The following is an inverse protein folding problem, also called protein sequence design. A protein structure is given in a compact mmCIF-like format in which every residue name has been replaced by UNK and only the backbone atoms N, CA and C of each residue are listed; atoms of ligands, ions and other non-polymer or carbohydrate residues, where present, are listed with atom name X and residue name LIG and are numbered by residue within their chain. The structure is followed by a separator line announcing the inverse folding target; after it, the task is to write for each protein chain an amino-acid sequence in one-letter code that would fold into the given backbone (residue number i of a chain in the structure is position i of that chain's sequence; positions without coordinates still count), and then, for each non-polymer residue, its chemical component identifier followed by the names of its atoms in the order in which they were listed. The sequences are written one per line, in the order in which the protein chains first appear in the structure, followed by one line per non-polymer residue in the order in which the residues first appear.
data_IF_324854113009
#
_entry.id   IF_324854113009
#
_cell.length_a   1.000
_cell.length_b   1.000
_cell.length_c   1.000
_cell.angle_alpha   90.00
_cell.angle_beta   90.00
_cell.angle_gamma   90.00
#
_symmetry.space_group_name_H-M   'P 1'
#
loop_
_entity.id
_entity.type
_entity.pdbx_description
1 polymer ?
#
# COMPACT_ATOMS: atom_id res chain seq x y z
N UNK A 1 -15.73 27.52 -25.58
CA UNK A 1 -15.64 27.55 -24.36
C UNK A 1 -16.53 25.97 -23.52
N UNK A 2 -15.24 24.58 -23.39
CA UNK A 2 -15.29 23.82 -22.40
C UNK A 2 -14.10 23.19 -22.73
N UNK A 3 -13.13 23.55 -21.42
CA UNK A 3 -12.13 23.19 -21.58
C UNK A 3 -12.35 21.85 -20.51
N UNK A 4 -11.45 20.69 -21.32
CA UNK A 4 -11.37 19.63 -20.26
C UNK A 4 -9.92 19.41 -20.55
N UNK A 5 -9.11 20.38 -19.76
CA UNK A 5 -7.96 20.04 -19.08
C UNK A 5 -8.28 18.62 -18.12
N UNK A 6 -8.17 17.05 -18.14
CA UNK A 6 -8.36 16.21 -17.51
C UNK A 6 -7.35 15.49 -17.48
N UNK A 7 -6.67 15.58 -16.45
CA UNK A 7 -5.65 14.76 -15.92
C UNK A 7 -4.44 14.31 -16.65
N UNK A 8 -3.60 14.90 -16.73
CA UNK A 8 -1.78 14.89 -16.49
C UNK A 8 -1.49 14.56 -15.14
N UNK A 9 -1.72 13.37 -14.65
CA UNK A 9 -0.94 13.19 -13.57
C UNK A 9 0.34 12.58 -14.34
N UNK A 10 1.43 13.28 -14.39
CA UNK A 10 2.54 13.01 -14.92
C UNK A 10 3.12 11.44 -14.67
N UNK A 11 3.13 10.92 -15.66
CA UNK A 11 4.10 9.39 -15.31
C UNK A 11 5.31 9.99 -15.14
N UNK A 12 5.79 10.52 -14.21
CA UNK A 12 6.98 10.39 -13.05
C UNK A 12 7.46 9.00 -12.42
N UNK A 13 8.12 8.75 -13.56
CA UNK A 13 8.82 7.09 -13.09
C UNK A 13 9.32 6.84 -14.38
N UNK A 14 9.83 7.05 -15.60
CA UNK A 14 10.94 6.81 -16.81
C UNK A 14 11.62 7.47 -16.62
N UNK A 15 12.53 7.59 -16.09
CA UNK A 15 13.76 8.06 -16.25
C UNK A 15 14.01 8.12 -18.10
N UNK A 16 13.93 9.02 -18.82
CA UNK A 16 14.05 9.10 -20.04
C UNK A 16 13.06 8.96 -20.78
N UNK A 17 12.45 9.34 -20.20
CA UNK A 17 10.67 8.88 -21.36
C UNK A 17 10.56 9.14 -22.67
N UNK A 18 10.01 9.05 -23.31
CA UNK A 18 9.70 9.01 -25.34
C UNK A 18 7.70 8.81 -24.52
N UNK A 19 7.18 9.58 -24.99
CA UNK A 19 5.88 9.78 -24.75
C UNK A 19 4.91 10.30 -26.29
N UNK A 20 3.71 10.37 -26.34
CA UNK A 20 3.34 10.43 -27.57
C UNK A 20 1.53 11.37 -27.03
N UNK A 21 1.66 12.77 -27.22
CA UNK A 21 0.35 13.47 -26.35
C UNK A 21 -0.21 13.46 -27.61
N UNK A 22 -1.88 13.76 -27.64
CA UNK A 22 -2.27 14.18 -28.29
C UNK A 22 -2.72 15.92 -28.59
N UNK A 23 -2.51 16.87 -29.24
CA UNK A 23 -2.33 18.37 -28.67
C UNK A 23 -3.29 18.66 -30.14
N UNK A 24 -4.52 19.14 -30.05
CA UNK A 24 -5.37 20.20 -30.91
C UNK A 24 -5.56 18.87 -32.63
N UNK A 25 -5.63 17.81 -31.99
CA UNK A 25 -5.99 16.66 -33.32
C UNK A 25 -4.71 15.96 -33.95
N UNK A 26 -3.65 16.68 -33.27
CA UNK A 26 -2.51 15.89 -33.73
C UNK A 26 -2.24 15.06 -32.80
N UNK A 27 -1.42 13.91 -33.00
CA UNK A 27 -0.14 13.25 -31.90
C UNK A 27 1.07 13.69 -31.98
N UNK A 28 1.67 13.95 -30.95
CA UNK A 28 2.98 14.71 -31.00
C UNK A 28 3.77 13.94 -29.91
N UNK A 29 5.34 13.44 -30.46
CA UNK A 29 6.13 12.83 -29.55
C UNK A 29 7.09 14.01 -28.89
N UNK A 30 6.77 13.59 -27.44
CA UNK A 30 8.25 14.52 -26.28
C UNK A 30 8.81 13.10 -25.66
N UNK A 31 9.68 13.82 -26.19
CA UNK A 31 11.22 13.34 -25.20
C UNK A 31 11.38 13.66 -24.01
N UNK A 32 11.66 13.41 -22.75
CA UNK A 32 12.10 14.05 -21.46
C UNK A 32 13.29 13.42 -21.17
N UNK A 33 14.12 14.69 -20.50
CA UNK A 33 15.17 14.00 -19.60
C UNK A 33 15.31 13.85 -18.27
N UNK A 34 16.24 12.98 -17.45
CA UNK A 34 16.02 12.54 -16.29
C UNK A 34 15.16 13.34 -15.17
N UNK A 35 15.13 14.61 -15.45
CA UNK A 35 14.57 15.69 -14.66
C UNK A 35 12.95 15.85 -15.02
N UNK A 36 12.35 15.18 -16.24
CA UNK A 36 11.30 15.55 -16.70
C UNK A 36 11.12 16.81 -17.56
N UNK A 37 12.25 16.83 -17.48
CA UNK A 37 12.05 18.39 -18.99
C UNK A 37 12.08 18.04 -20.36
N UNK A 38 11.33 18.73 -20.84
CA UNK A 38 10.80 18.58 -22.54
C UNK A 38 12.73 18.47 -23.18
N UNK A 39 13.32 17.86 -23.88
CA UNK A 39 14.46 17.77 -24.87
C UNK A 39 13.88 18.49 -25.98
N UNK A 40 12.58 17.24 -26.60
CA UNK A 40 12.46 17.38 -27.78
C UNK A 40 10.74 17.18 -27.98
N UNK A 41 10.22 17.96 -29.09
CA UNK A 41 8.61 17.98 -29.25
C UNK A 41 8.44 17.87 -31.04
N UNK A 42 8.09 16.92 -31.58
CA UNK A 42 7.35 16.37 -32.99
C UNK A 42 6.20 15.92 -33.30
N UNK A 43 5.39 16.64 -34.48
CA UNK A 43 4.47 16.06 -34.85
C UNK A 43 4.41 14.38 -35.10
N UNK A 44 3.80 13.47 -34.77
CA UNK A 44 3.55 11.96 -35.66
C UNK A 44 2.41 11.87 -36.66
N UNK A 45 1.90 11.78 -37.50
CA UNK A 45 1.09 10.92 -38.66
C UNK A 45 0.36 10.31 -37.53
N UNK A 46 -0.89 10.64 -37.64
CA UNK A 46 -1.86 9.34 -37.01
C UNK A 46 -1.87 8.20 -37.08
N UNK A 47 -2.19 7.69 -38.47
CA UNK A 47 -1.85 6.28 -39.20
C UNK A 47 -0.51 5.52 -38.24
N UNK A 48 0.59 6.17 -38.45
CA UNK A 48 1.71 5.44 -37.36
C UNK A 48 0.92 5.41 -35.78
N UNK A 49 0.35 6.29 -35.25
CA UNK A 49 -0.31 5.98 -34.01
C UNK A 49 -1.17 4.82 -33.93
N UNK A 50 -1.61 4.88 -34.62
CA UNK A 50 -3.21 3.49 -34.63
C UNK A 50 -2.02 2.16 -35.25
N UNK A 51 -0.80 1.91 -36.04
CA UNK A 51 -0.25 1.03 -36.03
C UNK A 51 0.55 1.15 -35.03
N UNK A 52 0.75 1.72 -34.38
CA UNK A 52 1.81 0.95 -32.62
C UNK A 52 0.79 0.66 -31.84
N UNK A 53 -0.27 1.26 -31.71
CA UNK A 53 -1.52 0.86 -31.06
C UNK A 53 -2.68 -0.21 -31.00
N UNK A 54 -2.43 -1.47 -31.49
CA UNK A 54 -3.28 -2.55 -31.96
C UNK A 54 -3.58 -3.34 -30.62
N UNK A 55 -4.83 -3.82 -30.85
CA UNK A 55 -5.51 -4.52 -29.46
C UNK A 55 -4.68 -5.38 -29.15
N UNK A 56 -4.09 -5.96 -29.32
CA UNK A 56 -3.30 -7.79 -29.49
C UNK A 56 -2.19 -7.69 -30.45
N UNK A 57 -0.53 -7.26 -30.18
CA UNK A 57 0.07 -7.65 -30.68
C UNK A 57 1.21 -7.96 -29.67
N UNK A 58 2.37 -8.71 -30.83
CA UNK A 58 3.74 -9.02 -29.66
C UNK A 58 4.80 -8.29 -29.80
N UNK A 59 5.42 -8.05 -28.70
CA UNK A 59 6.32 -6.91 -28.53
C UNK A 59 7.63 -6.66 -29.69
N UNK A 60 7.86 -7.84 -30.32
CA UNK A 60 8.26 -8.26 -31.24
C UNK A 60 7.99 -7.16 -32.26
N UNK A 61 6.56 -6.99 -32.73
CA UNK A 61 6.27 -6.51 -33.80
C UNK A 61 6.43 -4.94 -33.33
N UNK A 62 6.10 -4.32 -32.29
CA UNK A 62 6.22 -3.06 -31.93
C UNK A 62 8.09 -2.47 -32.23
N UNK A 63 8.86 -3.67 -31.51
CA UNK A 63 10.19 -3.52 -31.92
C UNK A 63 10.49 -3.59 -33.63
N UNK A 64 9.55 -3.98 -34.55
CA UNK A 64 9.68 -3.68 -35.83
C UNK A 64 9.58 -2.65 -36.31
N UNK A 65 8.35 -1.81 -36.05
CA UNK A 65 7.32 -0.51 -36.46
C UNK A 65 8.47 -0.03 -35.21
N UNK A 66 8.57 0.44 -34.19
CA UNK A 66 9.47 1.30 -33.99
C UNK A 66 10.83 1.67 -34.55
N UNK A 67 10.91 0.46 -35.26
CA UNK A 67 12.63 0.44 -35.70
C UNK A 67 12.46 1.02 -37.21
N UNK A 68 11.04 1.09 -37.77
CA UNK A 68 10.71 1.45 -39.03
C UNK A 68 10.63 2.95 -39.31
N UNK A 69 10.08 3.39 -37.26
CA UNK A 69 10.01 5.05 -37.20
C UNK A 69 11.34 5.55 -37.24
N UNK A 70 12.16 5.21 -36.07
CA UNK A 70 13.89 5.48 -36.16
C UNK A 70 14.31 5.78 -37.79
N UNK A 71 14.10 4.87 -38.79
CA UNK A 71 14.63 4.77 -40.00
C UNK A 71 14.05 5.51 -40.76
N UNK A 72 12.87 6.09 -40.64
CA UNK A 72 12.26 7.04 -41.49
C UNK A 72 12.93 8.89 -41.04
N UNK A 73 14.17 9.04 -40.59
CA UNK A 73 14.98 10.22 -40.39
C UNK A 73 14.97 10.63 -39.15
N UNK A 74 14.34 9.99 -37.93
CA UNK A 74 14.41 10.24 -36.47
C UNK A 74 15.49 10.00 -35.94
N UNK A 75 16.57 8.56 -36.17
CA UNK A 75 17.27 7.74 -35.91
C UNK A 75 18.29 8.90 -35.59
N UNK A 76 18.93 9.84 -36.21
CA UNK A 76 20.36 10.88 -36.15
C UNK A 76 20.08 11.77 -34.75
N UNK A 77 18.48 11.84 -34.69
CA UNK A 77 18.21 13.19 -33.54
C UNK A 77 18.25 12.21 -32.31
N UNK A 78 17.09 11.26 -32.51
CA UNK A 78 16.80 10.36 -31.50
C UNK A 78 18.77 9.66 -31.15
N UNK A 79 19.46 9.36 -31.83
CA UNK A 79 20.97 8.84 -31.05
C UNK A 79 21.89 10.26 -30.54
N UNK A 80 21.68 11.76 -30.80
CA UNK A 80 21.71 12.83 -30.15
C UNK A 80 22.01 12.97 -28.74
N UNK A 81 19.98 12.85 -29.22
CA UNK A 81 19.52 13.30 -27.89
C UNK A 81 19.97 11.95 -26.87
N UNK A 82 20.19 10.74 -27.08
CA UNK A 82 20.59 9.45 -26.39
C UNK A 82 22.29 9.88 -26.14
N UNK A 83 22.71 10.53 -27.05
CA UNK A 83 24.25 10.78 -26.42
C UNK A 83 24.24 11.66 -25.33
N UNK A 84 23.64 12.90 -25.55
CA UNK A 84 23.15 14.04 -24.30
C UNK A 84 22.76 13.46 -22.86
N UNK A 85 21.75 12.47 -23.08
CA UNK A 85 21.11 11.92 -21.50
C UNK A 85 22.27 10.87 -20.77
N UNK A 86 22.95 10.21 -21.63
CA UNK A 86 23.80 9.51 -21.11
C UNK A 86 25.48 9.73 -20.77
N UNK A 87 25.46 11.24 -21.23
CA UNK A 87 26.11 11.91 -20.39
C UNK A 87 26.79 12.51 -18.96
N UNK A 88 25.22 12.55 -18.39
CA UNK A 88 25.30 12.56 -17.18
C UNK A 88 25.57 11.60 -16.16
N UNK A 89 26.92 11.91 -16.13
CA UNK A 89 27.37 10.93 -14.85
C UNK A 89 26.35 10.69 -14.24
N UNK A 90 26.19 9.41 -13.06
CA UNK A 90 25.05 9.30 -12.19
C UNK A 90 25.54 10.10 -11.33
N UNK A 91 25.08 11.07 -10.56
CA UNK A 91 25.41 11.82 -9.32
C UNK A 91 24.31 11.10 -8.02
N UNK A 92 25.46 10.67 -7.19
CA UNK A 92 24.99 9.69 -6.15
C UNK A 92 23.23 10.09 -5.29
N UNK A 93 22.99 9.18 -6.14
CA UNK A 93 21.43 9.11 -5.91
C UNK A 93 20.82 8.89 -4.59
N UNK A 94 21.11 10.05 -3.65
CA UNK A 94 20.32 10.09 -2.32
C UNK A 94 18.96 9.51 -2.27
N UNK A 95 19.07 8.16 -1.38
CA UNK A 95 17.92 7.25 -0.75
C UNK A 95 16.58 8.11 -1.01
N UNK A 96 15.44 7.80 -1.48
CA UNK A 96 14.19 8.29 -0.94
C UNK A 96 13.65 7.56 0.39
N UNK A 97 13.71 7.79 0.97
CA UNK A 97 13.30 7.55 2.72
C UNK A 97 11.51 7.95 2.80
N UNK A 98 11.32 9.21 1.85
CA UNK A 98 10.02 9.08 2.29
C UNK A 98 8.69 8.68 1.30
N UNK A 99 9.29 8.14 0.66
CA UNK A 99 7.98 7.35 -0.56
C UNK A 99 8.17 6.36 0.32
N UNK A 100 9.18 5.38 0.93
CA UNK A 100 9.15 4.20 2.36
C UNK A 100 7.82 4.52 3.32
N UNK A 101 8.81 5.19 3.79
CA UNK A 101 7.66 6.09 5.11
C UNK A 101 6.06 6.41 4.48
N UNK A 102 5.63 6.74 3.52
CA UNK A 102 4.39 6.66 3.22
C UNK A 102 3.75 5.34 2.26
N UNK A 103 4.96 4.67 2.28
CA UNK A 103 4.38 3.13 2.15
C UNK A 103 4.07 2.44 3.04
N UNK A 104 5.06 2.49 4.14
CA UNK A 104 4.33 2.34 5.85
C UNK A 104 3.52 2.63 6.08
N UNK A 105 2.99 4.14 6.23
CA UNK A 105 1.93 4.53 6.36
C UNK A 105 0.53 4.16 5.73
N UNK A 106 0.49 3.58 4.51
CA UNK A 106 -0.70 2.83 3.93
C UNK A 106 -1.08 1.58 4.16
N UNK A 107 0.34 1.09 4.47
CA UNK A 107 0.12 -0.55 5.33
C UNK A 107 -0.30 -0.29 5.86
N UNK A 108 -0.24 0.64 7.27
CA UNK A 108 -0.49 0.67 8.63
C UNK A 108 -1.98 1.08 8.77
N UNK A 109 -3.06 1.99 7.73
CA UNK A 109 -4.07 2.21 7.53
C UNK A 109 -5.04 1.07 7.02
N UNK A 110 -4.10 0.22 6.68
CA UNK A 110 -4.71 -0.75 5.70
C UNK A 110 -4.95 -2.08 6.67
N UNK A 111 -3.82 -1.92 7.59
CA UNK A 111 -4.07 -3.08 8.83
C UNK A 111 -4.71 -3.10 10.17
N UNK A 112 -4.46 -1.76 10.45
CA UNK A 112 -5.33 -0.63 11.82
C UNK A 112 -6.40 -1.39 11.87
N UNK A 113 -7.45 -1.33 10.71
CA UNK A 113 -9.47 -1.80 10.84
C UNK A 113 -9.25 -3.13 11.43
N UNK A 114 -8.05 -3.85 10.88
CA UNK A 114 -8.28 -5.65 10.68
C UNK A 114 -8.01 -6.14 12.03
N UNK A 115 -6.61 -5.49 12.73
CA UNK A 115 -6.46 -5.90 14.55
C UNK A 115 -7.05 -5.08 15.10
N UNK A 116 -8.72 -4.74 14.87
CA UNK A 116 -8.71 -4.09 16.18
C UNK A 116 -10.30 -4.95 16.64
N UNK A 117 -10.13 -5.92 16.42
CA UNK A 117 -11.58 -6.69 16.15
C UNK A 117 -10.98 -8.07 16.87
N UNK A 118 -10.51 -8.50 18.03
CA UNK A 118 -10.90 -10.08 19.13
C UNK A 118 -10.53 -9.70 20.67
N UNK A 119 -11.56 -8.86 21.18
CA UNK A 119 -11.72 -9.21 23.03
C UNK A 119 -11.72 -11.15 23.22
N UNK A 120 -10.76 -11.38 23.03
CA UNK A 120 -11.01 -12.73 23.82
C UNK A 120 -11.48 -12.64 25.37
N UNK A 121 -12.28 -11.77 25.96
CA UNK A 121 -12.90 -11.64 27.21
C UNK A 121 -13.91 -11.10 27.31
N UNK A 122 -14.64 -10.24 26.60
CA UNK A 122 -15.54 -9.18 27.13
C UNK A 122 -16.54 -9.57 26.12
N UNK A 123 -17.43 -10.67 26.72
CA UNK A 123 -19.08 -10.78 26.13
C UNK A 123 -19.68 -9.61 25.99
N UNK A 124 -19.49 -8.94 26.65
CA UNK A 124 -20.75 -7.57 26.54
C UNK A 124 -20.28 -6.27 25.47
N UNK A 125 -19.47 -6.74 24.59
CA UNK A 125 -18.73 -5.99 23.01
C UNK A 125 -18.87 -6.57 22.13
N UNK A 126 -18.86 -8.37 22.15
CA UNK A 126 -19.19 -8.63 20.83
C UNK A 126 -20.48 -9.09 20.62
N UNK A 127 -20.55 -8.75 19.20
CA UNK A 127 -21.73 -9.53 18.83
C UNK A 127 -21.89 -11.03 19.38
N UNK A 128 -23.28 -10.95 20.00
CA UNK A 128 -23.52 -12.32 19.81
C UNK A 128 -23.80 -13.67 18.71
N UNK A 129 -24.18 -12.90 17.72
CA UNK A 129 -24.22 -13.73 16.39
C UNK A 129 -23.03 -13.98 15.60
N UNK A 130 -22.03 -12.87 15.69
CA UNK A 130 -20.72 -12.86 14.85
C UNK A 130 -19.68 -13.09 15.85
N UNK A 131 -19.74 -13.13 17.40
CA UNK A 131 -18.71 -13.58 18.16
C UNK A 131 -17.26 -12.17 18.02
N UNK A 132 -17.76 -11.16 17.93
CA UNK A 132 -17.18 -10.26 17.18
C UNK A 132 -17.33 -9.08 17.61
N UNK A 133 -16.22 -8.20 17.68
CA UNK A 133 -16.56 -6.70 18.41
C UNK A 133 -17.93 -5.88 17.90
N UNK A 134 -18.80 -5.43 18.07
CA UNK A 134 -19.53 -4.64 17.76
C UNK A 134 -19.31 -3.12 16.95
N UNK A 135 -19.85 -3.14 15.86
CA UNK A 135 -18.98 -2.27 14.37
C UNK A 135 -20.20 -1.07 14.26
N UNK A 136 -21.21 -1.90 13.84
CA UNK A 136 -22.55 -1.37 13.71
C UNK A 136 -23.96 -2.09 14.77
N UNK A 137 -23.34 -1.41 15.85
CA UNK A 137 -24.68 -2.31 17.13
C UNK A 137 -25.78 -1.27 16.46
N UNK A 138 -26.91 -2.53 16.58
CA UNK A 138 -28.35 -2.60 16.46
C UNK A 138 -28.86 -2.89 17.98
N UNK A 139 -30.04 -2.61 18.77
CA UNK A 139 -30.41 -3.21 19.35
C UNK A 139 -32.07 -3.75 19.14
N UNK A 140 -32.24 -4.74 19.42
CA UNK A 140 -33.63 -5.56 19.25
C UNK A 140 -34.71 -4.42 20.55
N UNK A 141 -35.77 -5.12 20.14
CA UNK A 141 -36.82 -4.72 21.51
C UNK A 141 -36.89 -5.68 22.68
N UNK A 142 -36.11 -6.37 22.91
CA UNK A 142 -35.49 -7.00 24.08
C UNK A 142 -34.16 -6.72 24.59
N UNK A 143 -33.71 -5.80 24.17
CA UNK A 143 -32.41 -5.42 24.25
C UNK A 143 -31.57 -5.76 23.78
N UNK A 144 -31.14 -6.67 23.87
CA UNK A 144 -29.90 -7.11 23.32
C UNK A 144 -29.27 -6.52 21.90
N UNK A 145 -27.93 -6.07 21.97
CA UNK A 145 -27.46 -5.83 20.68
C UNK A 145 -26.45 -6.72 20.01
N UNK A 146 -26.46 -6.13 18.50
CA UNK A 146 -26.48 -7.27 17.87
C UNK A 146 -25.46 -6.20 16.67
N UNK A 147 -24.70 -7.19 15.94
CA UNK A 147 -24.26 -6.69 14.56
C UNK A 147 -25.30 -6.33 13.39
N UNK A 148 -25.73 -5.31 12.65
CA UNK A 148 -26.73 -4.89 11.88
C UNK A 148 -26.73 -6.19 10.87
N UNK A 149 -25.65 -6.38 9.52
CA UNK A 149 -25.16 -6.99 9.11
C UNK A 149 -25.83 -8.67 9.37
N UNK A 150 -25.72 -9.02 10.72
CA UNK A 150 -25.19 -10.17 10.82
C UNK A 150 -26.73 -10.49 11.21
N UNK A 151 -27.72 -9.34 12.35
CA UNK A 151 -29.09 -10.01 12.62
C UNK A 151 -29.64 -9.94 11.13
N UNK A 152 -29.53 -8.69 10.87
CA UNK A 152 -30.66 -8.52 9.41
C UNK A 152 -31.16 -10.12 8.62
N UNK A 153 -30.08 -10.25 8.07
CA UNK A 153 -29.47 -11.86 8.22
C UNK A 153 -30.52 -12.83 8.57
N UNK A 154 -30.23 -12.92 10.06
CA UNK A 154 -31.01 -13.62 10.62
C UNK A 154 -32.24 -13.44 10.69
N UNK A 155 -32.95 -12.29 10.83
CA UNK A 155 -34.59 -12.17 10.65
C UNK A 155 -34.97 -12.21 9.16
N UNK A 156 -34.01 -12.24 8.25
CA UNK A 156 -34.82 -13.04 6.81
C UNK A 156 -34.82 -14.32 6.76
N UNK A 157 -34.61 -14.74 7.63
CA UNK A 157 -34.37 -15.96 7.46
C UNK A 157 -35.31 -17.30 8.37
N UNK A 158 -35.61 -16.58 9.82
CA UNK A 158 -36.49 -16.64 10.63
C UNK A 158 -37.31 -16.23 11.39
N UNK A 159 -37.11 -15.17 11.27
CA UNK A 159 -38.34 -13.79 11.40
C UNK A 159 -38.92 -13.74 12.99
N UNK A 160 -37.24 -14.30 13.63
CA UNK A 160 -37.84 -14.38 15.14
C UNK A 160 -36.14 -13.44 15.88
N UNK A 161 -35.63 -13.23 17.19
CA UNK A 161 -34.45 -12.65 17.83
C UNK A 161 -34.37 -14.03 17.72
N UNK A 162 -32.88 -14.28 17.56
CA UNK A 162 -31.93 -15.29 17.88
C UNK A 162 -31.72 -15.62 19.24
N UNK A 163 -31.63 -15.11 20.20
CA UNK A 163 -31.89 -15.05 21.31
C UNK A 163 -32.75 -15.65 22.28
N UNK A 164 -33.59 -14.68 22.23
CA UNK A 164 -35.27 -15.33 22.99
C UNK A 164 -36.33 -16.27 22.05
N UNK A 165 -35.66 -16.17 20.41
CA UNK A 165 -36.59 -17.25 20.09
C UNK A 165 -38.12 -16.64 19.79
N UNK A 166 -38.45 -15.25 20.59
CA UNK A 166 -40.08 -14.43 20.26
C UNK A 166 -39.77 -13.53 18.74
N UNK A 167 -40.95 -13.53 18.21
CA UNK A 167 -40.79 -12.93 16.26
C UNK A 167 -40.58 -11.68 17.00
N UNK A 168 -39.62 -11.33 15.82
CA UNK A 168 -39.76 -9.69 15.56
C UNK A 168 -39.13 -9.65 13.88
N UNK A 169 -38.95 -8.45 13.80
CA UNK A 169 -39.02 -7.30 11.97
C UNK A 169 -37.83 -6.85 12.57
N UNK A 170 -37.07 -6.60 10.91
CA UNK A 170 -36.08 -5.67 10.99
C UNK A 170 -35.99 -4.18 11.32
N UNK A 171 -37.61 -3.84 11.07
CA UNK A 171 -38.34 -2.36 11.82
C UNK A 171 -38.05 -2.47 13.38
N UNK A 172 -38.22 -3.45 14.17
CA UNK A 172 -37.95 -3.23 15.20
C UNK A 172 -36.39 -3.33 15.36
N UNK A 173 -35.66 -3.15 14.59
CA UNK A 173 -33.90 -2.89 15.24
C UNK A 173 -33.70 -1.41 15.26
N UNK A 174 -32.80 -0.74 16.02
CA UNK A 174 -32.95 0.81 16.25
C UNK A 174 -31.24 0.61 16.40
N UNK A 175 -30.86 2.02 15.97
CA UNK A 175 -29.42 2.52 16.02
C UNK A 175 -29.01 2.16 17.62
N UNK A 176 -27.68 1.27 18.30
CA UNK A 176 -27.39 1.45 19.57
C UNK A 176 -26.06 2.39 19.45
N UNK A 177 -26.20 4.19 19.41
CA UNK A 177 -25.42 4.54 19.26
C UNK A 177 -24.16 4.71 20.58
N UNK A 178 -24.74 4.38 21.86
CA UNK A 178 -23.95 4.15 23.02
C UNK A 178 -23.24 2.88 22.77
N UNK A 179 -22.93 1.89 22.51
CA UNK A 179 -22.51 0.44 22.17
C UNK A 179 -21.45 1.02 21.02
N UNK A 180 -22.08 1.90 19.70
CA UNK A 180 -21.04 2.14 18.93
C UNK A 180 -19.99 3.04 19.29
N UNK A 181 -20.24 4.46 20.30
CA UNK A 181 -19.32 5.40 20.71
C UNK A 181 -18.16 4.33 22.27
N UNK A 182 -18.93 3.56 22.60
CA UNK A 182 -17.95 2.62 23.67
C UNK A 182 -16.70 2.00 22.51
N UNK A 183 -17.47 1.19 22.01
CA UNK A 183 -16.70 0.14 20.98
C UNK A 183 -15.64 1.03 20.26
N UNK A 184 -16.27 1.63 19.64
CA UNK A 184 -15.07 2.80 18.95
C UNK A 184 -14.23 3.74 20.00
N UNK A 185 -14.05 3.71 21.34
CA UNK A 185 -12.96 4.32 22.28
C UNK A 185 -12.82 3.16 22.79
N UNK A 186 -13.21 1.63 22.35
CA UNK A 186 -12.20 0.47 23.15
C UNK A 186 -11.49 0.05 21.80
N UNK A 187 -11.80 0.32 20.84
CA UNK A 187 -11.23 0.58 19.87
C UNK A 187 -9.94 0.84 19.47
N UNK A 188 -9.58 2.76 20.28
CA UNK A 188 -8.92 3.26 20.30
C UNK A 188 -8.24 3.32 21.49
N UNK A 189 -8.58 3.01 22.44
CA UNK A 189 -7.69 2.83 24.05
C UNK A 189 -7.45 2.06 24.17
N UNK A 190 -8.26 0.33 24.21
CA UNK A 190 -8.03 -1.15 25.08
C UNK A 190 -7.48 -2.41 24.13
N UNK A 191 -7.64 -2.06 22.90
CA UNK A 191 -7.83 -3.01 22.13
C UNK A 191 -6.96 -2.31 20.39
N UNK A 192 -6.60 -1.49 20.36
CA UNK A 192 -5.95 -0.86 19.62
C UNK A 192 -4.13 -1.48 20.05
N UNK A 193 -3.27 -1.99 18.77
CA UNK A 193 -1.81 -1.90 19.37
C UNK A 193 -1.32 -0.29 19.98
N UNK A 194 -0.53 -0.37 21.05
CA UNK A 194 -0.54 0.90 21.06
C UNK A 194 0.95 1.40 20.03
N UNK A 195 0.09 3.13 20.52
CA UNK A 195 1.12 3.49 19.24
C UNK A 195 1.50 5.62 19.70
N UNK A 196 2.21 5.84 19.41
CA UNK A 196 3.14 7.34 20.21
C UNK A 196 1.82 8.03 19.80
N UNK A 197 0.47 7.64 19.58
CA UNK A 197 -0.50 8.97 19.23
C UNK A 197 -0.71 9.78 20.23
N UNK A 198 -0.72 9.36 22.01
CA UNK A 198 -0.82 10.03 23.04
C UNK A 198 0.75 10.69 23.92
N UNK A 199 1.50 11.18 23.01
CA UNK A 199 2.44 11.36 23.17
C UNK A 199 2.43 12.33 24.06
N UNK A 200 2.90 12.98 25.29
CA UNK A 200 2.37 14.23 25.85
C UNK A 200 4.11 14.80 26.48
N UNK A 201 5.09 14.38 26.39
CA UNK A 201 6.68 15.04 26.40
C UNK A 201 7.01 14.22 26.61
N UNK A 202 8.35 14.64 26.73
CA UNK A 202 9.66 13.78 27.23
C UNK A 202 10.01 13.57 28.98
N UNK A 203 9.84 12.49 29.44
CA UNK A 203 10.01 12.40 31.13
C UNK A 203 10.96 10.84 31.14
N UNK A 204 12.24 10.87 30.73
CA UNK A 204 12.77 9.78 30.38
C UNK A 204 12.61 8.82 31.51
N UNK A 205 13.29 9.19 32.87
CA UNK A 205 13.04 8.59 34.24
C UNK A 205 11.51 8.00 34.10
N UNK A 206 10.75 9.31 34.09
CA UNK A 206 9.19 7.98 34.25
C UNK A 206 9.01 7.09 32.93
N UNK A 207 9.38 7.14 31.65
CA UNK A 207 8.88 6.45 30.59
C UNK A 207 9.87 5.65 31.38
N UNK A 208 11.10 5.06 31.62
CA UNK A 208 11.82 4.52 32.18
C UNK A 208 10.97 2.82 33.43
N UNK A 209 10.41 3.74 34.27
CA UNK A 209 10.22 3.15 35.51
C UNK A 209 8.45 2.70 34.83
N UNK A 210 8.12 2.98 34.24
CA UNK A 210 6.91 2.41 33.66
C UNK A 210 6.85 1.28 32.54
N UNK A 211 8.27 1.30 31.46
CA UNK A 211 8.98 0.17 31.24
C UNK A 211 9.04 -0.93 31.91
N UNK A 212 9.78 -0.33 33.00
CA UNK A 212 10.42 -1.37 34.22
C UNK A 212 9.31 -2.14 34.59
N UNK A 213 8.18 -1.63 34.96
CA UNK A 213 6.70 -2.34 35.43
C UNK A 213 6.00 -2.69 34.72
N UNK A 214 6.20 -2.57 33.12
CA UNK A 214 5.25 -3.60 32.30
C UNK A 214 6.51 -4.90 31.78
N UNK A 215 8.10 -4.67 32.05
CA UNK A 215 8.73 -5.59 31.98
C UNK A 215 8.32 -6.86 32.98
N UNK A 216 8.36 -6.42 34.28
CA UNK A 216 7.69 -7.13 35.66
C UNK A 216 6.85 -8.22 34.74
N UNK A 217 5.74 -7.39 34.61
CA UNK A 217 4.28 -7.69 34.39
C UNK A 217 4.46 -8.80 33.56
N UNK A 218 5.45 -8.66 32.59
CA UNK A 218 5.66 -9.31 31.02
C UNK A 218 6.41 -11.04 31.74
N UNK A 219 6.99 -11.04 32.73
CA UNK A 219 7.90 -11.86 33.28
C UNK A 219 6.59 -12.65 34.07
N UNK A 220 5.78 -12.17 34.57
CA UNK A 220 5.02 -12.85 35.76
C UNK A 220 3.74 -13.58 34.70
N UNK A 221 3.97 -13.15 32.80
CA UNK A 221 2.99 -13.41 31.83
C UNK A 221 1.54 -12.81 32.00
N UNK A 222 1.44 -11.60 32.51
CA UNK A 222 0.80 -10.81 32.66
C UNK A 222 0.29 -9.83 31.33
N UNK A 223 0.33 -10.00 30.14
CA UNK A 223 0.57 -9.53 28.80
C UNK A 223 -0.24 -7.97 28.62
N UNK A 224 -1.69 -8.40 29.18
CA UNK A 224 -2.71 -7.19 29.30
C UNK A 224 -2.44 -6.01 29.58
N UNK A 225 -1.53 -6.33 31.65
CA UNK A 225 -1.20 -5.51 31.93
C UNK A 225 -0.16 -4.85 32.02
N UNK A 226 1.14 -5.72 31.26
CA UNK A 226 2.69 -5.23 30.47
C UNK A 226 2.13 -4.38 29.54
N UNK A 227 1.17 -4.60 28.66
CA UNK A 227 0.74 -3.49 27.09
C UNK A 227 0.23 -2.19 27.97
N UNK A 228 -0.06 -2.21 29.06
CA UNK A 228 -0.75 -1.17 29.52
C UNK A 228 0.26 -0.46 30.17
N UNK A 229 1.36 -0.80 30.63
CA UNK A 229 2.39 0.04 31.47
C UNK A 229 3.36 0.36 30.23
N UNK A 230 3.28 -0.56 28.83
CA UNK A 230 4.04 -0.09 27.78
C UNK A 230 3.38 1.25 27.11
N UNK A 231 1.94 1.49 26.90
CA UNK A 231 1.28 2.62 26.62
C UNK A 231 1.51 3.97 27.12
N UNK A 232 1.17 3.67 28.66
CA UNK A 232 1.94 4.74 29.69
C UNK A 232 2.78 5.63 29.10
N UNK A 233 3.78 4.12 28.83
CA UNK A 233 5.58 4.74 28.96
C UNK A 233 5.54 5.74 27.32
N UNK A 234 4.92 5.42 26.55
CA UNK A 234 4.95 5.95 25.30
C UNK A 234 4.39 7.55 25.78
N UNK A 235 3.85 7.71 26.56
CA UNK A 235 3.56 9.19 26.78
C UNK A 235 4.57 10.24 26.62
N UNK A 236 5.58 8.84 26.96
CA UNK A 236 6.82 10.41 28.13
C UNK A 236 8.00 9.89 27.30
N UNK A 237 8.00 8.88 25.79
CA UNK A 237 9.27 8.66 25.08
C UNK A 237 8.75 8.37 23.99
N UNK A 238 9.61 9.05 22.87
CA UNK A 238 9.36 8.50 21.29
C UNK A 238 10.75 8.06 21.35
N UNK A 239 10.98 7.06 21.84
CA UNK A 239 12.59 6.71 21.17
C UNK A 239 11.82 5.09 20.69
N UNK A 240 12.61 4.64 19.59
CA UNK A 240 11.87 2.93 18.40
C UNK A 240 12.31 1.88 19.69
N UNK A 241 13.55 1.92 20.39
CA UNK A 241 14.10 0.72 21.12
C UNK A 241 13.10 1.13 22.53
N UNK A 242 12.07 1.85 23.01
CA UNK A 242 11.52 1.59 23.71
C UNK A 242 9.83 1.04 23.55
N UNK A 243 10.03 1.38 22.65
CA UNK A 243 8.43 0.56 21.60
C UNK A 243 9.29 -1.33 21.55
N UNK A 244 10.27 -1.22 21.33
CA UNK A 244 10.01 -3.05 20.96
C UNK A 244 9.57 -3.69 21.57
N UNK A 245 9.05 -3.89 22.74
CA UNK A 245 8.57 -4.66 23.79
C UNK A 245 7.18 -4.75 23.45
N UNK A 246 6.37 -4.30 22.73
CA UNK A 246 5.06 -4.24 22.26
C UNK A 246 4.55 -5.70 21.44
N UNK A 247 5.32 -4.94 20.17
CA UNK A 247 5.34 -6.26 19.21
C UNK A 247 5.86 -7.67 19.55
N UNK A 248 6.93 -7.88 20.51
CA UNK A 248 7.54 -9.26 21.09
C UNK A 248 6.16 -9.95 22.10
N UNK A 249 5.51 -8.87 23.19
CA UNK A 249 4.32 -9.36 23.73
C UNK A 249 3.21 -9.86 22.62
N UNK A 250 2.61 -9.25 21.53
CA UNK A 250 1.44 -9.89 21.11
C UNK A 250 2.36 -10.80 19.93
N UNK A 251 3.66 -11.50 19.62
CA UNK A 251 3.95 -12.25 19.27
C UNK A 251 3.46 -13.44 20.55
N UNK A 252 4.44 -13.38 22.02
CA UNK A 252 4.39 -13.92 22.90
C UNK A 252 2.82 -14.63 22.83
N UNK A 253 1.84 -13.96 22.83
CA UNK A 253 -0.04 -13.63 23.09
C UNK A 253 -0.31 -14.54 21.73
N UNK A 254 0.31 -15.19 20.59
CA UNK A 254 0.05 -15.34 19.24
C UNK A 254 -0.81 -14.67 18.51
N UNK A 255 -1.05 -13.34 18.75
CA UNK A 255 -1.68 -12.53 18.13
C UNK A 255 -1.13 -12.09 17.18
N UNK A 256 -0.70 -12.32 15.68
CA UNK A 256 -0.15 -12.72 14.75
C UNK A 256 -0.44 -11.44 14.28
N UNK A 257 -1.59 -10.83 14.05
CA UNK A 257 -2.18 -9.59 13.09
C UNK A 257 -1.64 -8.17 13.98
N UNK A 258 -1.73 -8.29 15.65
CA UNK A 258 -1.42 -6.70 16.71
C UNK A 258 0.18 -7.30 16.41
N UNK A 259 0.65 -8.51 16.24
CA UNK A 259 2.35 -8.31 16.17
C UNK A 259 2.60 -7.76 14.60
N UNK A 260 2.00 -8.05 13.94
CA UNK A 260 2.34 -7.32 12.38
C UNK A 260 2.10 -5.68 12.65
N UNK A 261 1.11 -5.33 13.10
CA UNK A 261 0.70 -3.91 13.27
C UNK A 261 1.43 -2.97 13.87
N UNK A 262 2.07 -3.94 15.35
CA UNK A 262 2.83 -3.05 16.29
C UNK A 262 4.30 -3.24 14.99
N UNK A 263 4.83 -4.20 14.39
CA UNK A 263 6.14 -4.35 13.72
C UNK A 263 6.10 -3.56 12.73
N UNK A 264 5.06 -2.88 12.31
CA UNK A 264 5.00 -1.81 11.16
C UNK A 264 4.95 -0.31 11.86
N UNK A 265 4.10 0.00 13.16
CA UNK A 265 4.51 0.95 14.28
C UNK A 265 6.27 1.41 14.12
N UNK A 266 6.83 0.06 14.55
CA UNK A 266 8.48 0.11 14.65
C UNK A 266 9.17 0.54 14.23
N UNK A 267 8.55 -0.12 12.77
CA UNK A 267 9.60 0.11 11.66
C UNK A 267 9.74 1.68 11.34
N UNK A 268 8.38 2.46 11.37
CA UNK A 268 7.94 3.73 10.99
C UNK A 268 8.89 4.68 11.73
N UNK A 269 8.98 3.92 13.34
CA UNK A 269 9.60 5.01 14.08
C UNK A 269 11.44 4.67 14.26
N UNK A 270 11.32 3.61 13.56
CA UNK A 270 13.04 3.37 12.77
C UNK A 270 13.26 3.95 12.14
N UNK A 271 12.74 4.47 11.15
CA UNK A 271 12.86 4.90 9.81
C UNK A 271 13.20 7.07 10.46
N UNK A 272 12.46 7.37 11.59
CA UNK A 272 11.92 8.28 11.69
C UNK A 272 13.62 8.93 13.03
N UNK A 273 14.01 7.62 12.93
CA UNK A 273 15.10 7.94 14.36
C UNK A 273 16.49 7.54 13.33
N UNK A 274 16.68 7.38 11.33
CA UNK A 274 17.35 6.77 10.59
C UNK A 274 17.69 5.47 10.95
N UNK A 275 17.26 4.26 11.77
CA UNK A 275 17.53 3.33 11.76
C UNK A 275 16.96 2.53 11.02
N UNK A 276 17.36 2.63 9.44
CA UNK A 276 16.89 1.98 8.30
C UNK A 276 17.33 0.16 8.54
N UNK A 277 17.92 -0.28 9.01
CA UNK A 277 18.45 -1.55 8.75
C UNK A 277 17.60 -2.62 9.58
N UNK A 278 17.40 -1.79 10.99
CA UNK A 278 16.32 -2.36 11.65
C UNK A 278 14.96 -1.91 11.50
N UNK A 279 14.58 -1.22 10.80
CA UNK A 279 13.18 -0.71 10.01
C UNK A 279 13.24 -1.78 8.88
N UNK A 280 13.65 -2.31 8.53
CA UNK A 280 13.87 -3.32 7.10
C UNK A 280 13.60 -4.66 8.08
N UNK A 281 14.85 -5.28 8.80
CA UNK A 281 13.87 -6.22 9.96
C UNK A 281 13.08 -6.18 10.47
N UNK A 282 12.24 -5.49 10.75
CA UNK A 282 11.14 -5.11 11.90
C UNK A 282 9.95 -4.91 10.33
N UNK A 283 10.09 -4.75 9.01
CA UNK A 283 9.30 -4.97 8.12
C UNK A 283 9.13 -6.49 7.41
N UNK A 284 10.26 -7.21 8.01
CA UNK A 284 10.40 -8.51 7.81
C UNK A 284 9.58 -9.42 8.21
N UNK A 285 9.46 -8.88 9.69
CA UNK A 285 9.02 -9.88 10.53
C UNK A 285 7.64 -9.56 10.77
N UNK A 286 7.16 -8.80 9.98
CA UNK A 286 5.58 -8.40 9.94
C UNK A 286 5.15 -8.84 9.01
N UNK A 287 6.18 -8.80 7.73
CA UNK A 287 5.35 -9.90 6.50
C UNK A 287 5.43 -11.48 7.20
N UNK A 288 6.34 -12.02 7.91
CA UNK A 288 6.35 -13.08 8.21
C UNK A 288 5.07 -13.84 9.12
N UNK A 289 4.32 -12.84 9.94
CA UNK A 289 3.82 -13.30 10.54
C UNK A 289 2.28 -13.21 10.06
N UNK A 290 2.32 -12.18 8.67
CA UNK A 290 0.86 -12.33 7.88
C UNK A 290 1.74 -12.48 6.29
N UNK A 291 2.22 -13.59 6.35
CA UNK A 291 2.55 -13.63 4.40
C UNK A 291 1.77 -14.10 3.78
N UNK A 292 0.33 -13.95 4.31
CA UNK A 292 -0.68 -14.05 3.27
C UNK A 292 -1.42 -12.75 2.23
N UNK A 293 -1.15 -11.18 2.91
CA UNK A 293 -1.02 -10.24 3.19
C UNK A 293 -0.08 -9.85 2.08
N UNK A 294 -0.03 -9.44 0.74
CA UNK A 294 0.76 -8.84 -0.39
C UNK A 294 0.88 -7.20 -0.16
N UNK A 295 0.37 -6.67 0.78
CA UNK A 295 0.45 -5.32 0.78
C UNK A 295 1.70 -5.25 1.30
N UNK A 296 2.09 -6.17 3.01
CA UNK A 296 3.74 -6.10 3.29
C UNK A 296 4.57 -6.00 2.88
N UNK A 297 4.59 -6.69 1.09
CA UNK A 297 5.60 -6.25 0.34
C UNK A 297 5.86 -5.09 0.03
N UNK A 298 5.14 -4.38 -0.33
CA UNK A 298 5.34 -3.23 -0.55
C UNK A 298 6.66 -2.17 -0.06
N UNK A 299 6.10 -1.97 1.25
CA UNK A 299 7.76 -0.73 1.78
C UNK A 299 8.58 -1.78 2.00
N UNK A 300 8.88 -3.10 1.54
CA UNK A 300 10.06 -3.69 1.60
C UNK A 300 10.48 -3.98 0.03
N UNK A 301 9.67 -4.02 -0.53
CA UNK A 301 10.15 -3.69 -2.09
C UNK A 301 11.24 -2.05 -2.59
N UNK A 302 10.11 -1.21 -1.90
CA UNK A 302 10.70 -0.14 -2.00
C UNK A 302 12.21 -0.10 -1.11
N UNK A 303 12.43 -0.90 -0.03
CA UNK A 303 13.55 -0.67 0.85
C UNK A 303 14.32 -1.21 -0.35
N UNK A 304 14.16 -2.51 -0.66
CA UNK A 304 15.58 -2.98 -1.79
C UNK A 304 15.69 -2.01 -2.95
N UNK A 305 14.40 -1.22 -3.62
CA UNK A 305 14.84 -0.48 -5.07
C UNK A 305 15.56 0.46 -4.25
N UNK A 306 15.65 0.86 -3.22
CA UNK A 306 16.56 2.27 -2.35
C UNK A 306 17.75 2.02 -2.34
N UNK A 307 17.75 0.80 -1.56
CA UNK A 307 19.39 0.27 -1.31
C UNK A 307 19.79 -0.52 -2.26
N UNK A 308 19.31 -0.45 -3.95
CA UNK A 308 19.75 -0.93 -4.83
C UNK A 308 20.00 -2.14 -5.06
N UNK A 309 19.35 -3.28 -3.75
CA UNK A 309 18.97 -4.26 -4.13
C UNK A 309 17.73 -4.67 -5.17
N UNK A 310 18.62 -4.60 -6.58
CA UNK A 310 17.55 -4.15 -7.67
C UNK A 310 16.72 -5.54 -7.65
N UNK A 311 17.23 -6.94 -7.83
CA UNK A 311 16.70 -8.50 -8.04
C UNK A 311 15.88 -8.62 -6.78
N UNK A 312 15.98 -8.36 -5.56
CA UNK A 312 14.56 -8.56 -4.94
C UNK A 312 13.79 -7.59 -4.93
N UNK A 313 13.60 -6.38 -4.86
CA UNK A 313 13.18 -5.16 -5.09
C UNK A 313 11.87 -5.74 -6.41
N UNK A 314 12.85 -6.46 -7.78
CA UNK A 314 12.07 -6.94 -8.66
C UNK A 314 11.15 -7.76 -8.25
N UNK A 315 11.40 -8.83 -7.65
CA UNK A 315 11.10 -10.07 -7.80
C UNK A 315 9.56 -9.77 -6.54
N UNK A 316 9.36 -9.26 -5.34
CA UNK A 316 8.63 -8.16 -4.86
C UNK A 316 7.66 -7.62 -5.43
N UNK A 317 8.00 -6.45 -6.56
CA UNK A 317 7.29 -5.87 -7.51
C UNK A 317 6.30 -6.65 -8.45
N UNK A 318 7.03 -7.81 -8.85
CA UNK A 318 6.38 -9.18 -9.69
C UNK A 318 5.01 -9.72 -8.94
N UNK A 319 5.54 -9.91 -7.59
CA UNK A 319 4.21 -10.96 -6.38
C UNK A 319 2.91 -9.78 -6.53
N UNK A 320 3.92 -8.66 -6.03
CA UNK A 320 2.85 -7.42 -5.79
C UNK A 320 1.72 -7.48 -6.92
N UNK A 321 2.33 -7.44 -7.93
CA UNK A 321 1.46 -6.68 -9.39
C UNK A 321 0.27 -8.03 -9.90
N UNK A 322 1.31 -9.25 -10.01
CA UNK A 322 0.46 -10.50 -10.43
C UNK A 322 -0.74 -10.56 -9.36
N UNK A 323 -0.57 -10.59 -7.86
CA UNK A 323 -1.56 -11.03 -6.75
C UNK A 323 -3.12 -9.71 -7.33
N UNK A 324 -2.25 -8.53 -7.15
CA UNK A 324 -3.58 -7.55 -7.39
C UNK A 324 -4.35 -7.40 -8.77
N UNK A 325 -3.68 -7.63 -9.81
CA UNK A 325 -3.90 -7.79 -11.13
C UNK A 325 -5.24 -9.23 -11.30
N UNK A 326 -4.84 -10.46 -10.99
CA UNK A 326 -5.71 -11.50 -10.33
C UNK A 326 -7.18 -10.91 -9.31
N UNK A 327 -7.03 -10.12 -8.66
CA UNK A 327 -8.09 -9.91 -7.83
C UNK A 327 -9.19 -8.87 -8.55
N UNK A 328 -8.81 -8.70 -10.37
CA UNK A 328 -9.70 -7.79 -10.46
C UNK A 328 -10.55 -6.55 -10.23
N UNK A 329 -10.35 -6.28 -8.84
CA UNK A 329 -11.06 -4.93 -8.58
C UNK A 329 -9.94 -3.82 -9.18
N UNK A 330 -11.26 -2.34 -9.37
CA UNK A 330 -10.85 -1.61 -9.51
C UNK A 330 -9.23 -0.91 -9.04
N UNK A 331 -9.55 -0.79 -7.87
CA UNK A 331 -8.21 -0.33 -6.24
C UNK A 331 -7.40 -1.05 -6.59
N UNK A 332 -7.32 -2.23 -6.63
CA UNK A 332 -6.54 -3.48 -6.83
C UNK A 332 -5.36 -3.07 -8.36
N UNK A 333 -6.23 -3.19 -8.97
CA UNK A 333 -5.78 -3.04 -10.65
C UNK A 333 -4.77 -1.43 -10.25
N UNK A 334 -5.17 -0.63 -9.53
CA UNK A 334 -4.06 0.30 -9.50
C UNK A 334 -2.66 0.50 -9.71
N UNK A 335 -3.14 -0.72 -7.67
CA UNK A 335 -2.00 -1.09 -7.00
C UNK A 335 -0.99 -1.81 -7.87
N UNK A 336 -1.66 -2.81 -8.88
CA UNK A 336 -0.97 -3.78 -9.67
C UNK A 336 -0.07 -2.77 -10.64
N UNK A 337 -0.63 -1.81 -11.38
CA UNK A 337 -0.13 -0.85 -12.23
C UNK A 337 1.29 -0.12 -11.68
N UNK A 338 0.95 0.07 -10.61
CA UNK A 338 1.91 1.14 -9.70
C UNK A 338 3.19 -0.16 -9.60
N UNK A 339 3.16 -1.54 -8.83
CA UNK A 339 3.92 -2.38 -8.96
C UNK A 339 4.59 -2.88 -9.96
N UNK A 340 3.93 -2.84 -11.14
CA UNK A 340 4.68 -3.22 -12.58
C UNK A 340 5.70 -2.43 -13.38
N UNK A 341 5.27 -0.63 -12.78
CA UNK A 341 5.97 0.62 -13.20
C UNK A 341 7.42 0.39 -12.13
N UNK A 342 7.01 0.28 -11.12
CA UNK A 342 8.12 -0.07 -9.85
C UNK A 342 9.17 -1.39 -10.35
N UNK A 343 8.61 -2.17 -10.72
CA UNK A 343 9.40 -3.60 -11.63
C UNK A 343 10.30 -2.88 -12.23
N UNK A 344 9.93 -2.13 -13.33
CA UNK A 344 10.55 -2.02 -15.05
C UNK A 344 11.30 -0.67 -14.28
N UNK A 345 10.97 -0.29 -13.75
CA UNK A 345 12.15 1.34 -13.01
C UNK A 345 13.30 0.50 -12.42
N UNK A 346 13.40 -0.62 -11.69
CA UNK A 346 14.26 -1.51 -11.41
C UNK A 346 14.89 -2.55 -12.39
N UNK A 347 13.77 -3.12 -13.30
CA UNK A 347 15.10 -3.93 -14.21
C UNK A 347 14.16 -3.49 -15.32
N UNK A 348 14.48 -2.69 -16.45
CA UNK A 348 14.13 -2.26 -17.73
C UNK A 348 13.96 -3.33 -18.67
N UNK A 349 14.73 -4.38 -18.50
CA UNK A 349 15.14 -5.14 -19.60
C UNK A 349 14.16 -6.53 -19.94
N UNK A 350 12.70 -6.17 -18.84
CA UNK A 350 11.70 -7.94 -19.23
C UNK A 350 11.04 -7.16 -19.47
N UNK A 351 10.81 -7.95 -21.00
CA UNK A 351 9.42 -7.46 -21.75
C UNK A 351 7.92 -7.96 -21.16
N UNK A 352 8.38 -9.04 -20.68
CA UNK A 352 6.69 -9.45 -19.90
C UNK A 352 6.06 -8.43 -19.14
N UNK A 353 6.89 -7.80 -18.46
CA UNK A 353 6.44 -6.76 -17.18
C UNK A 353 5.48 -5.88 -18.38
N UNK A 354 6.00 -5.41 -19.19
CA UNK A 354 5.35 -4.31 -20.36
C UNK A 354 4.02 -4.90 -20.56
N UNK A 355 3.89 -6.21 -20.98
CA UNK A 355 2.90 -6.82 -21.36
C UNK A 355 1.77 -7.07 -20.28
N UNK A 356 2.53 -7.21 -19.19
CA UNK A 356 1.51 -7.52 -17.87
C UNK A 356 0.71 -6.13 -17.71
N UNK A 357 1.45 -4.94 -17.98
CA UNK A 357 1.18 -3.80 -17.66
C UNK A 357 0.05 -3.03 -18.98
N UNK A 358 0.36 -3.70 -20.26
CA UNK A 358 -0.50 -2.85 -20.93
C UNK A 358 -1.72 -3.58 -21.05
N UNK A 359 -1.50 -4.75 -20.02
CA UNK A 359 -2.94 -5.58 -20.30
C UNK A 359 -3.78 -4.71 -19.10
N UNK A 360 -3.41 -4.02 -18.16
CA UNK A 360 -4.16 -3.91 -16.93
C UNK A 360 -4.68 -2.21 -17.24
N UNK A 361 -3.84 -1.62 -18.82
CA UNK A 361 -4.65 -0.28 -19.08
C UNK A 361 -5.57 -0.47 -20.52
N UNK A 362 -6.84 0.16 -19.94
CA UNK A 362 -7.93 0.34 -21.12
C UNK A 362 -7.42 1.67 -22.03
N UNK A 363 -6.89 2.74 -21.15
CA UNK A 363 -6.58 4.20 -22.51
C UNK A 363 -5.57 3.50 -23.70
N UNK A 364 -6.07 3.34 -24.94
CA UNK A 364 -5.04 3.16 -25.92
C UNK A 364 -4.34 4.12 -26.35
N UNK A 365 -3.57 4.94 -25.40
CA UNK A 365 -2.53 5.96 -25.72
C UNK A 365 -1.87 5.45 -24.65
N UNK A 366 -1.83 5.13 -23.27
CA UNK A 366 -1.54 5.05 -22.59
C UNK A 366 -0.88 3.58 -23.14
N UNK A 367 -1.45 2.45 -23.31
CA UNK A 367 -1.15 1.26 -23.48
C UNK A 367 0.25 1.69 -24.76
N UNK A 368 0.05 2.83 -25.64
CA UNK A 368 0.95 2.53 -26.85
C UNK A 368 2.17 3.17 -25.97
N UNK A 369 2.05 4.24 -24.88
CA UNK A 369 3.23 4.84 -24.54
C UNK A 369 3.65 4.14 -23.96
N UNK A 370 3.22 2.48 -23.07
CA UNK A 370 4.29 1.42 -22.20
C UNK A 370 4.84 0.51 -23.35
N UNK A 371 3.94 0.26 -24.13
CA UNK A 371 4.82 -0.53 -25.56
C UNK A 371 6.04 0.23 -26.15
N UNK A 372 6.00 1.32 -26.83
CA UNK A 372 7.02 2.34 -26.97
C UNK A 372 8.50 2.65 -26.08
N UNK A 373 7.91 2.82 -24.92
CA UNK A 373 8.69 2.52 -23.40
C UNK A 373 9.51 1.00 -23.25
N UNK A 374 8.84 0.60 -23.53
CA UNK A 374 9.47 -1.36 -23.69
C UNK A 374 10.47 -1.27 -24.85
N UNK A 375 10.23 -1.38 -26.05
CA UNK A 375 10.90 -0.64 -27.53
C UNK A 375 12.24 0.09 -27.43
N UNK A 376 12.14 1.61 -26.54
CA UNK A 376 13.14 2.38 -26.20
C UNK A 376 13.77 1.37 -25.53
N UNK A 377 14.07 0.75 -24.46
CA UNK A 377 14.66 -0.24 -23.95
C UNK A 377 15.07 -1.27 -24.20
N UNK A 378 14.43 -1.98 -25.22
CA UNK A 378 15.01 -2.99 -26.28
C UNK A 378 15.65 -2.62 -27.24
N UNK A 379 15.69 -1.20 -27.64
CA UNK A 379 16.74 -0.74 -28.76
C UNK A 379 17.96 -0.30 -28.43
N UNK A 380 18.31 -0.27 -26.63
CA UNK A 380 19.87 0.09 -26.12
C UNK A 380 20.83 -1.46 -26.42
#
# INVERSE_FOLDING_TARGET
MANISRCFEQFHGFNNSMFFQEKKGKVEVTICDMASKVIYSSEVPNDIFNEIAPDKEDVKDIKAKISKFLNMGYKPQFDEIRKRIFLVSPTERKIDYSSIKKSIDNTIAFMEPQVSFEPSESSHYTCPITHMLLKDPVVDIHGHTFEREAIERCLDLYKMCPLERKPMDKKDLKPNYFAAQTMERLRKTQFAVPARNAFEGRNEKLAKTLLDQGFVFEQVGKHDEALDFYRKALKYTNQAKDYLYIPVIFEKMKENQSACLAYLYLAKYQIEENNYEKALESLIKARDLQSHDIELNNPIALFHKETGRNKEAFDLFMQIGDRFAKTGEKMALMSAIDAYKNAISVNPDIYEVYLRLADLIQDKQQKANVFLTAANHFMK
#
